data_IF_878878680652
#
_entry.id   IF_878878680652
#
_cell.length_a   1.000
_cell.length_b   1.000
_cell.length_c   1.000
_cell.angle_alpha   90.00
_cell.angle_beta   90.00
_cell.angle_gamma   90.00
#
_symmetry.space_group_name_H-M   'P 1'
#
loop_
_entity.id
_entity.type
_entity.pdbx_description
1 polymer ?
#
# COMPACT_ATOMS: atom_id res chain seq x y z
N UNK A 1 13.53 4.12 14.54
CA UNK A 1 13.35 3.07 13.68
C UNK A 1 12.25 2.22 14.58
N UNK A 2 10.73 2.48 13.63
CA UNK A 2 9.40 1.73 14.92
C UNK A 2 9.75 0.55 14.13
N UNK A 3 9.78 -0.79 15.01
CA UNK A 3 9.23 -1.85 15.01
C UNK A 3 7.96 -2.44 14.55
N UNK A 4 7.66 -2.60 13.26
CA UNK A 4 6.47 -2.79 12.84
C UNK A 4 6.30 -4.31 12.67
N UNK A 5 5.21 -4.62 13.91
CA UNK A 5 5.21 -5.44 14.08
C UNK A 5 4.86 -6.59 12.83
N UNK A 6 5.23 -7.53 12.31
CA UNK A 6 5.42 -8.47 10.80
C UNK A 6 4.32 -10.04 11.55
N UNK A 7 4.23 -9.97 9.84
CA UNK A 7 3.67 -11.84 9.99
C UNK A 7 2.23 -12.03 10.94
N UNK A 8 2.00 -13.21 11.42
CA UNK A 8 0.77 -13.69 11.97
C UNK A 8 0.35 -12.71 13.13
N UNK A 9 1.03 -12.22 13.92
CA UNK A 9 1.23 -11.66 15.49
C UNK A 9 0.55 -10.62 14.95
N UNK A 10 0.93 -9.81 13.86
CA UNK A 10 -0.01 -8.07 13.49
C UNK A 10 -1.48 -8.59 13.22
N UNK A 11 -1.61 -9.26 12.60
CA UNK A 11 -2.67 -10.03 11.97
C UNK A 11 -3.18 -10.41 13.17
N UNK A 12 -3.11 -11.23 14.29
CA UNK A 12 -3.92 -11.59 15.09
C UNK A 12 -4.29 -10.44 16.20
N UNK A 13 -3.49 -9.69 16.53
CA UNK A 13 -3.29 -8.35 16.88
C UNK A 13 -4.46 -7.46 16.26
N UNK A 14 -4.40 -7.22 15.14
CA UNK A 14 -5.51 -5.91 14.49
C UNK A 14 -6.63 -6.77 14.30
N UNK A 15 -7.16 -8.39 14.24
CA UNK A 15 -7.91 -8.73 14.23
C UNK A 15 -8.93 -8.46 15.41
N UNK A 16 -8.03 -8.57 16.49
CA UNK A 16 -8.75 -8.46 18.13
C UNK A 16 -8.91 -6.71 18.43
N UNK A 17 -8.48 -5.89 17.54
CA UNK A 17 -8.68 -4.37 17.53
C UNK A 17 -9.73 -3.61 16.98
N UNK A 18 -9.50 -4.23 15.53
CA UNK A 18 -11.43 -4.94 14.82
C UNK A 18 -12.96 -5.59 15.65
N UNK A 19 -12.14 -6.59 16.10
CA UNK A 19 -13.19 -7.02 16.95
C UNK A 19 -13.95 -6.50 18.02
N UNK A 20 -13.39 -5.73 18.85
CA UNK A 20 -13.34 -4.80 19.82
C UNK A 20 -13.73 -3.29 19.55
N UNK A 21 -13.85 -2.95 17.91
CA UNK A 21 -14.36 -2.16 17.34
C UNK A 21 -16.03 -1.89 17.14
N UNK A 22 -15.50 -3.42 16.63
CA UNK A 22 -16.98 -3.94 15.75
C UNK A 22 -18.02 -4.35 17.20
N UNK A 23 -17.72 -4.79 18.22
CA UNK A 23 -18.31 -5.01 19.41
C UNK A 23 -18.97 -3.53 19.95
N UNK A 24 -18.09 -2.76 19.67
CA UNK A 24 -18.54 -1.46 20.06
C UNK A 24 -19.66 -0.53 18.97
N UNK A 25 -19.61 -1.04 18.05
CA UNK A 25 -20.63 -0.53 17.01
C UNK A 25 -21.61 -1.82 16.53
N UNK A 26 -22.64 -2.02 17.68
CA UNK A 26 -23.49 -2.86 17.51
C UNK A 26 -24.88 -2.69 16.51
N UNK A 27 -24.65 -2.91 14.94
CA UNK A 27 -25.70 -3.10 14.05
C UNK A 27 -25.74 -4.41 13.25
N UNK A 28 -26.36 -5.64 13.77
CA UNK A 28 -26.01 -7.10 12.94
C UNK A 28 -26.46 -6.78 11.59
N UNK A 29 -25.31 -7.50 10.55
CA UNK A 29 -25.35 -7.64 9.22
C UNK A 29 -25.22 -9.08 9.00
N UNK A 30 -26.18 -10.27 8.98
CA UNK A 30 -26.06 -11.49 8.45
C UNK A 30 -25.08 -11.15 7.21
N UNK A 31 -24.45 -12.51 7.33
CA UNK A 31 -23.66 -13.54 6.13
C UNK A 31 -24.44 -13.37 4.77
N UNK A 32 -23.94 -13.65 3.58
CA UNK A 32 -24.82 -14.36 2.68
C UNK A 32 -24.51 -16.02 2.45
N UNK A 33 -25.23 -16.53 1.57
CA UNK A 33 -24.90 -17.81 1.64
C UNK A 33 -23.81 -18.39 0.52
N UNK A 34 -22.85 -19.12 0.60
CA UNK A 34 -21.91 -19.80 0.28
C UNK A 34 -22.80 -20.05 -1.41
N UNK A 35 -22.18 -19.51 -2.74
CA UNK A 35 -22.52 -20.36 -3.93
C UNK A 35 -21.56 -21.33 -4.20
N UNK A 36 -21.95 -22.50 -4.49
CA UNK A 36 -21.07 -23.65 -5.08
C UNK A 36 -20.58 -23.31 -6.74
N UNK A 37 -19.32 -23.54 -7.10
CA UNK A 37 -19.09 -23.30 -8.44
C UNK A 37 -18.38 -24.79 -9.51
N UNK A 38 -19.13 -24.85 -10.26
CA UNK A 38 -19.05 -25.74 -11.12
C UNK A 38 -17.68 -26.11 -12.04
N UNK A 39 -17.01 -27.11 -12.14
CA UNK A 39 -15.67 -27.24 -12.59
C UNK A 39 -15.60 -27.49 -14.06
N UNK A 40 -15.15 -26.48 -14.83
CA UNK A 40 -14.84 -26.20 -16.08
C UNK A 40 -14.47 -24.96 -16.55
N UNK A 41 -14.89 -23.71 -15.73
CA UNK A 41 -14.56 -22.26 -16.64
C UNK A 41 -13.38 -22.02 -15.98
N UNK A 42 -12.29 -21.45 -16.93
CA UNK A 42 -11.22 -20.89 -16.46
C UNK A 42 -11.40 -19.77 -15.40
N UNK A 43 -10.77 -20.31 -14.07
CA UNK A 43 -10.64 -19.24 -12.71
C UNK A 43 -10.37 -17.84 -13.33
N UNK A 44 -10.94 -16.64 -13.29
CA UNK A 44 -10.75 -15.23 -12.97
C UNK A 44 -10.45 -15.04 -11.50
N UNK A 45 -9.39 -14.79 -11.69
CA UNK A 45 -9.03 -14.06 -10.19
C UNK A 45 -9.66 -12.69 -9.94
N UNK A 46 -11.03 -12.77 -9.03
CA UNK A 46 -11.57 -11.19 -9.11
C UNK A 46 -10.64 -10.43 -8.40
N UNK A 47 -11.24 -8.97 -8.69
CA UNK A 47 -9.74 -7.72 -8.22
C UNK A 47 -9.93 -8.06 -6.38
N UNK A 48 -11.09 -8.27 -5.73
CA UNK A 48 -10.92 -8.21 -4.58
C UNK A 48 -10.08 -9.32 -3.93
N UNK A 49 -10.35 -10.78 -4.68
CA UNK A 49 -9.19 -11.79 -4.57
C UNK A 49 -8.06 -10.97 -4.27
N UNK A 50 -7.33 -10.86 -5.79
CA UNK A 50 -6.34 -9.61 -5.77
C UNK A 50 -5.39 -8.87 -4.58
N UNK A 51 -6.65 -7.99 -4.08
CA UNK A 51 -6.45 -7.04 -3.02
C UNK A 51 -6.34 -7.45 -1.59
N UNK A 52 -6.92 -8.83 -1.64
CA UNK A 52 -6.99 -9.37 0.04
C UNK A 52 -5.53 -9.94 -0.28
N UNK A 53 -4.75 -10.87 -1.14
CA UNK A 53 -3.79 -11.53 -1.29
C UNK A 53 -2.53 -10.21 -1.65
N UNK A 54 -2.68 -9.33 -2.46
CA UNK A 54 -1.42 -8.44 -2.47
C UNK A 54 -0.94 -7.45 -1.22
N UNK A 55 -2.21 -6.86 -1.18
CA UNK A 55 -2.27 -5.81 0.42
C UNK A 55 -2.57 -6.40 1.56
N UNK A 56 -3.06 -7.61 1.72
CA UNK A 56 -3.13 -7.92 3.13
C UNK A 56 -2.27 -9.23 3.61
N UNK A 57 -1.71 -10.16 2.19
CA UNK A 57 -1.47 -11.13 2.34
C UNK A 57 -2.23 -12.17 2.94
N UNK A 58 -3.31 -12.38 2.39
CA UNK A 58 -4.33 -13.33 2.85
C UNK A 58 -4.86 -13.96 1.59
N UNK A 59 -4.58 -15.30 1.36
CA UNK A 59 -4.82 -16.04 0.73
C UNK A 59 -6.05 -16.89 0.93
N UNK A 60 -6.55 -16.63 2.31
CA UNK A 60 -7.65 -17.48 2.46
C UNK A 60 -8.82 -16.56 2.14
N UNK A 61 -9.47 -16.76 0.96
CA UNK A 61 -11.41 -16.08 1.12
C UNK A 61 -12.04 -16.15 2.07
N UNK A 62 -12.19 -16.94 3.04
CA UNK A 62 -13.07 -16.68 3.75
C UNK A 62 -12.46 -16.06 5.14
N UNK A 63 -11.17 -15.59 4.55
CA UNK A 63 -10.59 -14.97 6.03
C UNK A 63 -10.53 -13.21 5.65
N UNK A 64 -11.47 -12.61 6.62
CA UNK A 64 -11.40 -11.25 6.49
C UNK A 64 -10.18 -10.81 6.79
N UNK A 65 -9.92 -9.59 5.95
CA UNK A 65 -8.73 -8.50 6.46
C UNK A 65 -9.00 -7.41 7.66
N UNK A 66 -8.05 -7.54 8.17
CA UNK A 66 -8.76 -6.71 9.52
C UNK A 66 -8.91 -5.06 9.23
N UNK A 67 -9.69 -4.46 9.78
CA UNK A 67 -9.92 -2.92 9.54
C UNK A 67 -9.80 -1.96 10.74
N UNK A 68 -8.78 -1.45 11.01
CA UNK A 68 -8.51 -0.29 11.94
C UNK A 68 -8.98 0.82 12.01
N UNK A 69 -9.62 1.14 12.86
CA UNK A 69 -10.23 3.04 13.31
C UNK A 69 -8.84 3.97 13.51
N UNK A 70 -9.74 5.20 13.59
CA UNK A 70 -8.69 6.43 14.06
C UNK A 70 -8.22 6.26 15.18
N UNK A 71 -8.53 5.60 16.13
CA UNK A 71 -7.83 5.50 17.46
C UNK A 71 -6.80 4.55 17.51
N UNK A 72 -6.52 3.94 16.38
CA UNK A 72 -5.04 2.92 16.07
C UNK A 72 -4.35 3.29 15.54
N UNK A 73 -4.57 4.96 14.64
CA UNK A 73 -3.40 5.92 13.95
C UNK A 73 -2.24 6.25 14.58
N UNK A 74 -1.14 6.42 14.03
CA UNK A 74 -0.03 5.90 14.55
C UNK A 74 0.43 5.16 15.40
N UNK A 75 0.19 3.80 15.72
CA UNK A 75 0.32 2.56 16.08
C UNK A 75 1.63 1.93 15.39
N UNK A 76 2.37 0.92 15.88
CA UNK A 76 2.98 0.19 14.53
C UNK A 76 2.70 -1.24 13.98
N UNK A 77 1.01 -0.91 13.70
CA UNK A 77 0.56 -1.79 12.90
C UNK A 77 0.61 -1.73 11.16
N UNK A 78 0.28 -3.06 10.47
CA UNK A 78 0.32 -2.40 9.24
C UNK A 78 -0.35 -1.76 8.73
N UNK A 79 -0.23 -1.17 8.02
CA UNK A 79 -0.43 0.72 7.09
C UNK A 79 -1.88 -0.18 6.34
N UNK A 80 -2.08 -1.56 5.60
CA UNK A 80 -2.89 -1.83 5.04
C UNK A 80 -4.11 -1.75 5.88
N UNK A 81 -4.11 -2.14 6.90
CA UNK A 81 -5.32 -2.29 7.68
C UNK A 81 -5.94 -0.98 7.71
N UNK A 82 -5.86 -0.26 7.84
CA UNK A 82 -6.23 1.55 7.62
C UNK A 82 -7.34 1.66 7.00
N UNK A 83 -6.82 0.47 5.43
CA UNK A 83 -7.68 1.37 4.51
C UNK A 83 -9.10 0.74 4.87
N UNK A 84 -10.01 2.04 4.47
CA UNK A 84 -11.34 2.28 5.12
C UNK A 84 -12.27 0.80 3.83
N UNK A 85 -13.54 0.53 4.66
CA UNK A 85 -14.60 -0.42 3.82
C UNK A 85 -14.41 0.70 2.10
N UNK A 86 -14.63 1.75 2.20
CA UNK A 86 -15.04 2.42 0.22
C UNK A 86 -13.22 2.33 -0.03
N UNK A 87 -12.46 2.62 0.66
CA UNK A 87 -11.17 2.19 -0.20
C UNK A 87 -10.57 0.71 -0.72
N UNK A 88 -11.38 -0.27 0.53
CA UNK A 88 -11.39 -1.55 -0.53
C UNK A 88 -11.94 -1.92 -1.47
N UNK A 89 -13.15 -1.37 -1.55
CA UNK A 89 -13.81 -1.46 -2.73
C UNK A 89 -13.79 -0.81 -3.99
N UNK A 90 -13.00 0.91 -3.39
CA UNK A 90 -12.25 1.48 -5.18
C UNK A 90 -11.21 0.48 -5.59
N UNK A 91 -10.40 -0.22 -4.31
CA UNK A 91 -9.33 -0.99 -4.97
C UNK A 91 -9.24 -2.26 -5.26
N UNK A 92 -10.13 -3.07 -4.77
CA UNK A 92 -10.46 -3.84 -5.37
C UNK A 92 -10.97 -4.09 -7.05
N UNK A 93 -12.11 -2.98 -7.68
CA UNK A 93 -12.52 -2.54 -8.76
C UNK A 93 -10.90 -2.38 -9.70
N UNK A 94 -10.10 -1.41 -9.08
CA UNK A 94 -8.91 -0.89 -9.58
C UNK A 94 -8.16 -1.78 -10.09
N UNK A 95 -8.08 -3.25 -9.50
CA UNK A 95 -7.53 -4.45 -9.27
C UNK A 95 -7.85 -5.08 -10.72
N UNK A 96 -9.03 -4.92 -10.56
CA UNK A 96 -10.07 -5.92 -11.34
C UNK A 96 -9.91 -5.02 -12.88
N UNK A 97 -9.77 -4.11 -13.28
CA UNK A 97 -9.30 -2.98 -14.33
C UNK A 97 -8.39 -3.21 -14.84
N UNK A 98 -7.49 -2.95 -13.63
CA UNK A 98 -5.73 -2.46 -14.09
C UNK A 98 -5.20 -4.62 -14.71
N UNK A 99 -5.82 -5.75 -14.24
CA UNK A 99 -5.24 -6.59 -14.15
C UNK A 99 -6.17 -6.93 -15.50
N UNK A 100 -7.44 -6.51 -16.40
CA UNK A 100 -8.51 -6.96 -16.90
C UNK A 100 -7.02 -6.21 -18.71
N UNK A 101 -6.76 -5.31 -18.46
CA UNK A 101 -5.90 -4.38 -19.03
C UNK A 101 -4.45 -4.74 -19.60
N UNK A 102 -4.29 -6.02 -18.84
CA UNK A 102 -2.47 -6.62 -18.83
C UNK A 102 -1.54 -5.53 -17.97
N UNK A 103 -2.21 -4.52 -17.10
CA UNK A 103 -1.58 -3.72 -16.13
C UNK A 103 -0.67 -4.14 -15.49
N UNK A 104 0.61 -3.67 -15.30
CA UNK A 104 2.26 -4.41 -13.94
C UNK A 104 0.82 -3.86 -12.59
N UNK A 105 0.07 -4.94 -11.91
CA UNK A 105 -0.72 -4.55 -10.75
C UNK A 105 0.43 -3.96 -9.78
N UNK A 106 1.37 -4.33 -9.60
CA UNK A 106 2.65 -2.72 -8.84
C UNK A 106 2.08 -1.77 -8.65
N UNK A 107 1.53 -1.07 -9.68
CA UNK A 107 0.96 0.24 -9.89
C UNK A 107 -0.83 0.21 -9.24
N UNK A 108 -1.10 -0.86 -8.83
CA UNK A 108 -2.07 -0.74 -7.60
C UNK A 108 -1.93 -0.77 -6.47
N UNK A 109 -0.37 -1.55 -6.33
CA UNK A 109 0.02 -1.60 -4.85
C UNK A 109 0.48 -0.31 -4.39
N UNK A 110 1.27 0.45 -5.23
CA UNK A 110 1.64 1.45 -4.95
C UNK A 110 1.02 2.34 -4.72
N UNK A 111 -0.32 2.40 -5.28
CA UNK A 111 -1.86 3.44 -5.01
C UNK A 111 -2.31 2.96 -3.72
N UNK A 112 -2.66 1.66 -3.41
CA UNK A 112 -2.99 1.07 -2.12
C UNK A 112 -2.02 1.13 -0.86
N UNK A 113 -0.90 0.77 -0.91
CA UNK A 113 -0.33 1.40 0.33
C UNK A 113 -0.13 2.97 0.15
N UNK A 114 -0.07 3.68 -0.73
CA UNK A 114 0.04 5.31 -0.47
C UNK A 114 -0.95 5.83 0.32
N UNK A 115 -2.32 5.22 0.33
CA UNK A 115 -3.73 5.76 0.57
C UNK A 115 -3.50 4.89 1.89
N UNK A 116 -3.35 3.65 2.25
CA UNK A 116 -3.13 3.07 3.26
C UNK A 116 -1.90 3.58 4.81
N UNK A 117 -1.01 4.62 4.02
CA UNK A 117 -0.25 5.23 4.88
C UNK A 117 -0.66 6.41 5.27
N UNK A 118 -1.48 7.01 4.01
CA UNK A 118 -2.15 8.31 4.20
C UNK A 118 -2.92 7.94 5.64
N UNK A 119 -4.13 6.90 5.86
CA UNK A 119 -5.20 6.83 6.50
C UNK A 119 -4.48 6.35 8.02
N UNK A 120 -3.22 5.43 8.13
CA UNK A 120 -2.71 5.19 9.35
C UNK A 120 -2.25 6.46 9.95
N UNK A 121 -2.06 7.85 8.72
CA UNK A 121 -1.45 8.84 9.50
C UNK A 121 -2.75 10.07 10.05
N UNK A 122 -3.78 9.04 10.20
CA UNK A 122 -5.20 10.03 10.54
C UNK A 122 -5.53 11.00 9.41
N UNK A 123 -5.23 10.38 8.08
CA UNK A 123 -5.81 11.43 6.83
C UNK A 123 -4.88 12.06 6.27
N UNK A 124 -3.34 11.77 7.33
CA UNK A 124 -1.91 12.84 6.23
C UNK A 124 -1.82 13.93 8.00
N UNK A 125 -2.93 13.90 8.42
CA UNK A 125 -2.47 15.06 9.69
C UNK A 125 -1.60 14.65 10.78
N UNK A 126 -1.19 13.60 11.52
CA UNK A 126 0.49 13.56 12.05
C UNK A 126 1.34 13.00 11.09
N UNK A 127 1.45 13.50 9.36
CA UNK A 127 2.53 13.29 8.87
C UNK A 127 2.78 14.53 8.85
N UNK A 128 4.73 14.45 8.93
CA UNK A 128 5.35 15.92 8.89
C UNK A 128 5.63 16.20 7.62
N UNK A 129 5.62 17.58 7.17
CA UNK A 129 5.93 18.04 6.21
C UNK A 129 7.46 18.21 6.27
N UNK A 130 7.62 18.06 4.96
CA UNK A 130 9.04 17.48 4.54
C UNK A 130 9.49 18.76 4.33
N UNK A 131 9.09 19.94 3.38
CA UNK A 131 9.80 21.03 3.57
C UNK A 131 9.54 22.76 4.00
N UNK A 132 9.74 22.43 5.68
CA UNK A 132 9.41 22.73 6.43
C UNK A 132 11.04 23.99 7.05
N UNK A 133 11.84 23.42 6.09
CA UNK A 133 13.52 23.93 5.93
C UNK A 133 13.86 23.33 7.71
N UNK A 134 13.54 22.34 8.65
CA UNK A 134 14.27 21.40 8.98
C UNK A 134 14.87 20.49 9.16
N UNK A 135 15.03 20.22 8.36
CA UNK A 135 16.16 19.43 6.85
C UNK A 135 17.71 19.88 7.15
N UNK A 136 18.25 19.65 7.19
CA UNK A 136 19.54 19.53 6.93
C UNK A 136 20.36 18.88 6.07
N UNK A 137 21.06 19.22 5.40
CA UNK A 137 22.55 18.13 5.04
C UNK A 137 23.45 17.96 6.09
N UNK A 138 24.67 17.39 5.66
CA UNK A 138 25.81 16.92 6.09
C UNK A 138 26.42 18.60 7.32
N UNK A 139 26.62 19.32 6.06
CA UNK A 139 27.46 20.48 5.50
C UNK A 139 26.47 21.27 6.42
N UNK A 140 25.36 21.24 6.86
CA UNK A 140 24.38 22.56 7.45
C UNK A 140 23.32 23.50 6.73
N UNK A 141 23.53 23.18 5.52
CA UNK A 141 22.47 23.45 4.24
C UNK A 141 21.07 23.06 4.31
N UNK A 142 19.88 23.83 4.50
CA UNK A 142 18.31 23.43 4.43
C UNK A 142 18.46 22.60 2.98
N UNK A 143 17.52 21.55 3.10
CA UNK A 143 17.23 20.47 1.96
C UNK A 143 15.95 21.24 1.80
N UNK A 144 15.56 21.04 0.43
CA UNK A 144 14.11 20.94 0.16
C UNK A 144 14.01 20.22 -1.17
N UNK A 145 12.71 19.65 -1.19
CA UNK A 145 12.34 18.59 -2.64
C UNK A 145 10.98 19.21 -2.89
N UNK A 146 11.18 19.08 -4.10
CA UNK A 146 10.00 19.33 -5.36
C UNK A 146 10.27 18.25 -6.03
N UNK A 147 8.86 18.21 -6.88
CA UNK A 147 8.35 17.31 -7.92
C UNK A 147 9.44 17.79 -8.96
N UNK A 148 9.82 16.70 -10.11
CA UNK A 148 10.42 17.06 -11.43
C UNK A 148 9.19 18.13 -12.33
N UNK A 149 9.47 18.11 -13.13
CA UNK A 149 8.42 19.40 -14.11
C UNK A 149 7.26 18.53 -14.33
N UNK A 150 7.55 16.99 -14.97
CA UNK A 150 6.11 16.24 -15.81
C UNK A 150 5.15 16.08 -14.38
N UNK A 151 5.82 15.47 -13.20
CA UNK A 151 5.25 15.40 -12.21
C UNK A 151 4.23 16.67 -11.16
N UNK A 152 5.00 17.71 -11.68
CA UNK A 152 4.41 18.55 -11.22
C UNK A 152 3.16 18.72 -12.25
N UNK A 153 3.32 18.97 -13.26
CA UNK A 153 2.24 19.18 -14.64
C UNK A 153 1.23 18.15 -14.13
N UNK A 154 1.86 16.98 -13.81
CA UNK A 154 0.26 15.78 -13.79
C UNK A 154 -0.42 16.03 -12.45
N UNK A 155 0.41 16.74 -11.42
CA UNK A 155 -0.44 16.72 -9.95
C UNK A 155 -1.20 18.07 -10.30
N UNK A 156 -0.66 19.12 -11.05
CA UNK A 156 -1.74 20.25 -11.33
C UNK A 156 -2.69 19.73 -11.95
N UNK A 157 -2.52 18.92 -13.35
CA UNK A 157 -3.96 18.29 -13.91
C UNK A 157 -4.60 17.78 -12.80
N UNK A 158 -4.41 16.90 -12.38
CA UNK A 158 -4.87 15.73 -11.28
C UNK A 158 -5.63 17.29 -10.48
N UNK A 159 -5.10 18.04 -9.54
CA UNK A 159 -5.60 18.85 -8.86
C UNK A 159 -6.56 20.01 -9.31
N UNK A 160 -6.61 20.15 -10.32
CA UNK A 160 -7.56 21.06 -11.48
C UNK A 160 -8.79 20.73 -12.24
N UNK A 161 -8.32 19.30 -12.27
CA UNK A 161 -9.37 17.98 -13.21
C UNK A 161 -11.03 18.09 -12.67
N UNK A 162 -11.61 18.24 -13.39
CA UNK A 162 -13.31 17.80 -12.83
C UNK A 162 -13.22 16.42 -11.97
N UNK A 163 -12.62 15.15 -12.92
CA UNK A 163 -12.67 14.17 -11.96
C UNK A 163 -12.54 14.23 -11.12
N UNK A 164 -12.08 14.83 -10.39
CA UNK A 164 -11.19 15.19 -8.87
C UNK A 164 -12.67 15.07 -7.50
N UNK A 165 -13.67 15.70 -8.44
CA UNK A 165 -14.68 15.99 -7.51
C UNK A 165 -15.49 15.71 -7.42
N UNK A 166 -15.55 14.54 -8.03
CA UNK A 166 -16.28 13.68 -8.46
C UNK A 166 -16.15 11.65 -8.16
N UNK A 167 -14.70 11.92 -8.07
CA UNK A 167 -14.02 10.15 -8.02
C UNK A 167 -14.24 9.86 -6.52
N UNK A 168 -14.13 8.41 -6.60
CA UNK A 168 -14.13 7.19 -4.98
C UNK A 168 -12.61 7.78 -4.67
N UNK A 169 -12.01 8.17 -6.05
CA UNK A 169 -10.43 8.06 -4.46
C UNK A 169 -11.19 9.13 -3.76
N UNK A 170 -10.32 8.94 -2.51
CA UNK A 170 -9.92 10.03 -1.50
C UNK A 170 -9.51 11.36 -2.11
N UNK A 171 -10.23 12.78 -2.03
CA UNK A 171 -10.13 13.61 -2.45
C UNK A 171 -9.40 14.64 -1.57
N UNK A 172 -8.71 14.53 -0.17
CA UNK A 172 -8.10 14.36 0.75
C UNK A 172 -6.64 13.76 0.26
N UNK A 173 -7.01 12.48 0.50
CA UNK A 173 -6.06 11.70 -0.26
C UNK A 173 -5.17 12.37 -1.56
N UNK A 174 -5.63 12.21 -2.06
CA UNK A 174 -5.33 12.88 -3.61
C UNK A 174 -3.90 14.54 -3.74
N UNK A 175 -4.77 15.62 -2.98
CA UNK A 175 -4.26 16.91 -2.77
C UNK A 175 -3.43 16.42 -1.29
N UNK A 176 -3.12 15.95 -0.64
CA UNK A 176 -2.20 14.88 0.08
C UNK A 176 -1.03 14.68 -0.81
N UNK A 177 -1.21 13.89 -1.49
CA UNK A 177 0.19 13.10 -1.94
C UNK A 177 0.60 13.85 -3.44
N UNK A 178 -0.39 14.97 -3.92
CA UNK A 178 -0.25 16.08 -4.94
C UNK A 178 0.95 17.20 -4.30
N UNK A 179 0.52 17.70 -2.95
CA UNK A 179 1.51 18.46 -2.25
C UNK A 179 2.97 18.10 -2.50
N UNK A 180 3.47 19.32 -2.80
CA UNK A 180 5.25 18.68 -2.82
C UNK A 180 5.61 18.51 -1.04
N UNK A 181 5.12 19.28 -0.38
CA UNK A 181 5.23 19.11 0.94
C UNK A 181 5.54 17.84 1.48
N UNK A 182 4.83 16.80 0.70
CA UNK A 182 4.19 15.56 1.28
C UNK A 182 4.60 14.33 0.64
N UNK A 183 4.29 14.82 -0.87
CA UNK A 183 4.41 13.53 -1.97
C UNK A 183 5.70 13.62 -2.49
N UNK A 184 6.96 14.66 -2.54
CA UNK A 184 7.87 15.18 -3.32
C UNK A 184 8.95 14.13 -3.36
N UNK A 185 9.31 13.21 -2.24
CA UNK A 185 10.42 12.06 -1.68
C UNK A 185 9.30 10.64 -2.26
N UNK A 186 8.43 10.55 -2.20
CA UNK A 186 7.74 9.69 -1.87
C UNK A 186 6.01 9.54 -2.88
N UNK A 187 5.89 9.22 -3.56
CA UNK A 187 4.61 9.54 -4.22
C UNK A 187 4.22 8.22 -5.46
N UNK A 188 3.22 7.53 -5.46
CA UNK A 188 2.48 6.95 -6.16
C UNK A 188 2.65 7.65 -7.71
N UNK A 189 2.83 6.64 -8.64
CA UNK A 189 2.76 7.02 -9.86
C UNK A 189 1.26 8.17 -10.84
N UNK A 190 1.60 9.27 -10.67
CA UNK A 190 0.61 10.23 -10.56
C UNK A 190 -0.17 10.06 -11.95
N UNK A 191 0.31 9.35 -12.85
CA UNK A 191 -0.29 9.23 -14.40
C UNK A 191 -1.42 8.29 -14.24
N UNK A 192 -0.38 7.27 -13.14
CA UNK A 192 -1.57 5.46 -13.23
C UNK A 192 -2.72 6.46 -12.12
N UNK A 193 -2.80 7.31 -11.25
CA UNK A 193 -3.43 7.78 -10.09
C UNK A 193 -4.75 8.63 -11.17
N UNK A 194 -4.32 9.53 -11.96
CA UNK A 194 -5.17 10.57 -13.25
C UNK A 194 -5.98 9.36 -13.86
N UNK A 195 -5.20 8.62 -14.35
CA UNK A 195 -6.19 6.86 -14.84
C UNK A 195 -7.48 7.08 -13.89
N UNK A 196 -6.59 6.28 -12.74
CA UNK A 196 -7.62 6.18 -12.24
C UNK A 196 -9.05 7.00 -11.27
N UNK A 197 -8.44 8.36 -11.34
CA UNK A 197 -9.46 9.36 -11.23
C UNK A 197 -10.62 9.53 -12.29
N UNK A 198 -9.95 9.68 -13.14
CA UNK A 198 -10.92 9.62 -14.69
C UNK A 198 -11.53 8.66 -14.44
N UNK A 199 -11.21 7.17 -14.39
CA UNK A 199 -11.82 5.91 -14.76
C UNK A 199 -13.14 6.04 -13.63
N UNK A 200 -12.98 6.37 -12.09
CA UNK A 200 -13.78 5.89 -11.09
C UNK A 200 -14.39 7.35 -10.97
N UNK A 201 -14.68 8.18 -11.59
CA UNK A 201 -15.41 9.36 -11.37
C UNK A 201 -16.92 9.78 -12.43
N UNK A 202 -17.80 10.14 -12.20
CA UNK A 202 -18.84 10.78 -12.73
C UNK A 202 -18.93 11.74 -13.59
N UNK A 203 -18.05 12.52 -13.70
CA UNK A 203 -17.48 12.98 -14.45
C UNK A 203 -16.16 12.49 -15.93
N UNK A 204 -15.86 11.86 -15.42
CA UNK A 204 -14.79 11.27 -16.34
C UNK A 204 -15.03 9.92 -17.58
N UNK A 205 -14.30 9.87 -18.27
CA UNK A 205 -14.69 8.85 -19.51
C UNK A 205 -14.54 7.52 -18.50
N UNK A 206 -15.84 6.65 -18.75
CA UNK A 206 -16.01 5.22 -18.58
C UNK A 206 -14.79 4.01 -19.70
N UNK A 207 -14.43 5.02 -20.59
CA UNK A 207 -14.01 4.11 -21.33
C UNK A 207 -12.28 4.41 -21.01
N UNK A 208 -11.62 5.19 -20.32
CA UNK A 208 -10.14 5.03 -19.73
C UNK A 208 -9.27 3.87 -19.64
N UNK A 209 -8.45 3.98 -20.64
CA UNK A 209 -7.77 2.96 -20.82
C UNK A 209 -5.94 3.26 -20.10
N UNK A 210 -5.45 2.48 -19.48
CA UNK A 210 -4.00 2.64 -18.81
C UNK A 210 -3.61 2.32 -20.17
N UNK A 211 -3.14 1.51 -21.33
CA UNK A 211 -2.06 1.96 -21.92
C UNK A 211 -0.93 0.92 -21.93
N UNK A 212 -0.20 1.21 -23.14
CA UNK A 212 0.98 -0.06 -22.99
C UNK A 212 2.28 0.41 -21.72
N UNK A 213 2.03 1.82 -21.56
CA UNK A 213 3.47 2.23 -20.61
C UNK A 213 2.94 1.82 -19.08
N UNK A 214 2.13 1.06 -18.90
CA UNK A 214 1.90 0.47 -17.41
C UNK A 214 1.88 -1.42 -17.10
N UNK A 215 2.61 -1.63 -18.74
CA UNK A 215 2.52 -2.93 -18.43
C UNK A 215 4.25 -3.12 -18.00
N UNK A 216 4.63 -2.71 -17.12
CA UNK A 216 5.97 -2.61 -16.39
C UNK A 216 5.70 -1.75 -14.83
N UNK A 217 5.82 -2.03 -14.36
CA UNK A 217 5.64 -1.18 -12.98
C UNK A 217 6.74 0.06 -13.00
N UNK A 218 7.07 1.16 -12.60
CA UNK A 218 7.97 1.83 -12.80
C UNK A 218 8.21 2.22 -11.31
N UNK A 219 8.39 2.84 -10.09
CA UNK A 219 8.71 3.06 -8.90
C UNK A 219 9.43 4.79 -9.21
N UNK A 220 8.20 5.16 -8.79
CA UNK A 220 8.97 6.87 -8.42
C UNK A 220 9.22 7.65 -7.62
N UNK A 221 10.21 6.01 -6.68
CA UNK A 221 10.91 6.47 -5.53
C UNK A 221 12.26 7.35 -5.81
N UNK A 222 12.56 8.54 -5.62
CA UNK A 222 13.46 9.14 -5.86
C UNK A 222 13.56 9.79 -7.13
N UNK A 223 12.57 10.20 -7.59
CA UNK A 223 11.85 11.09 -8.72
C UNK A 223 11.40 12.23 -8.23
N UNK A 224 12.55 12.89 -7.99
CA UNK A 224 12.44 14.33 -7.08
C UNK A 224 13.43 15.12 -7.62
N UNK A 225 13.59 16.62 -7.13
CA UNK A 225 14.40 17.58 -7.41
C UNK A 225 14.81 18.35 -5.92
N UNK A 226 16.04 17.92 -5.68
CA UNK A 226 16.60 18.29 -4.23
C UNK A 226 17.56 19.68 -4.40
N UNK A 227 17.38 20.31 -3.39
CA UNK A 227 17.64 21.67 -3.48
C UNK A 227 17.82 21.91 -2.30
N UNK A 228 18.97 22.93 -2.20
CA UNK A 228 19.87 23.15 -0.58
C UNK A 228 19.94 25.01 -0.67
N UNK A 229 19.52 25.44 0.15
CA UNK A 229 19.91 27.03 0.79
C UNK A 229 21.36 27.05 0.42
N UNK A 230 21.46 28.87 0.21
CA UNK A 230 22.78 28.99 0.06
C UNK A 230 23.22 29.50 1.30
N UNK A 231 22.84 29.30 2.55
CA UNK A 231 23.66 29.89 3.65
C UNK A 231 23.36 28.54 4.34
N UNK A 232 24.96 28.29 5.14
CA UNK A 232 24.56 27.08 6.14
C UNK A 232 23.88 27.45 7.68
N UNK A 233 24.13 26.57 8.07
CA UNK A 233 23.00 26.51 9.96
C UNK A 233 23.80 25.60 10.90
N UNK A 234 23.50 25.98 11.80
CA UNK A 234 23.59 24.77 13.05
C UNK A 234 22.22 24.29 13.60
N UNK A 235 21.88 23.04 13.02
CA UNK A 235 20.68 22.55 13.07
C UNK A 235 20.26 22.73 14.82
N UNK A 236 18.87 23.25 15.13
CA UNK A 236 18.52 23.49 16.08
C UNK A 236 17.89 21.87 17.09
N UNK A 237 17.45 22.48 18.03
CA UNK A 237 16.44 21.18 19.02
C UNK A 237 15.45 20.75 17.82
N UNK A 238 14.83 19.20 17.93
CA UNK A 238 14.30 19.02 16.88
C UNK A 238 13.92 19.17 15.37
N UNK A 239 14.94 19.52 15.13
CA UNK A 239 16.12 19.46 13.59
C UNK A 239 16.14 18.43 12.87
N UNK A 240 16.32 17.58 11.92
CA UNK A 240 16.53 16.76 11.23
C UNK A 240 18.15 16.46 10.50
N UNK A 241 18.72 16.10 10.92
CA UNK A 241 20.24 16.01 9.38
C UNK A 241 19.53 14.14 8.47
N UNK A 242 20.01 14.94 6.72
CA UNK A 242 20.09 13.77 6.28
C UNK A 242 20.63 12.63 6.29
N UNK A 243 20.46 11.14 6.90
CA UNK A 243 21.52 10.42 6.86
C UNK A 243 21.33 10.09 5.50
N UNK A 244 23.00 9.55 5.03
CA UNK A 244 23.32 8.69 3.84
C UNK A 244 22.64 8.00 3.02
N UNK A 245 21.99 8.14 2.46
CA UNK A 245 21.21 6.95 1.69
C UNK A 245 22.13 6.06 0.70
N UNK A 246 22.82 4.65 2.28
CA UNK A 246 23.06 3.57 1.14
C UNK A 246 22.26 2.93 0.47
N UNK A 247 22.51 3.07 -0.64
CA UNK A 247 21.67 2.64 -1.96
C UNK A 247 22.26 1.21 -1.93
N UNK A 248 21.67 0.05 -0.98
CA UNK A 248 21.81 -0.83 -0.62
C UNK A 248 20.89 -1.65 -2.27
N UNK A 249 21.55 -1.89 -3.57
CA UNK A 249 20.46 -2.12 -4.82
C UNK A 249 20.63 -3.93 -4.27
N UNK A 250 19.74 -4.50 -3.59
CA UNK A 250 19.22 -5.83 -3.32
C UNK A 250 18.56 -5.48 -4.42
N UNK A 251 18.74 -6.19 -5.90
CA UNK A 251 18.18 -6.84 -6.56
C UNK A 251 17.04 -7.75 -6.01
N UNK A 252 15.74 -7.23 -6.54
CA UNK A 252 14.54 -8.40 -5.97
C UNK A 252 15.29 -9.87 -6.46
N UNK A 253 14.58 -10.20 -5.68
CA UNK A 253 14.76 -12.00 -6.37
C UNK A 253 13.79 -12.38 -7.35
N UNK A 254 14.01 -12.91 -7.93
CA UNK A 254 13.28 -12.59 -9.16
C UNK A 254 12.38 -14.01 -8.54
N UNK A 255 10.53 -13.70 -8.87
CA UNK A 255 9.68 -14.50 -8.18
C UNK A 255 9.24 -15.69 -9.90
N UNK A 256 9.73 -16.75 -8.61
CA UNK A 256 9.83 -17.79 -9.53
C UNK A 256 8.81 -19.00 -9.37
N UNK A 257 8.11 -19.81 -9.43
CA UNK A 257 6.66 -20.33 -9.07
C UNK A 257 7.93 -21.32 -7.83
N UNK A 258 9.16 -22.10 -8.20
CA UNK A 258 9.79 -22.75 -7.31
C UNK A 258 9.88 -21.47 -6.34
N UNK A 259 10.15 -20.26 -6.06
CA UNK A 259 10.35 -19.50 -4.88
C UNK A 259 9.26 -19.38 -4.21
N UNK A 260 8.25 -19.22 -5.04
CA UNK A 260 6.79 -19.04 -4.32
C UNK A 260 6.09 -20.25 -3.07
N UNK A 261 6.33 -21.73 -3.82
CA UNK A 261 6.56 -23.02 -3.32
C UNK A 261 7.74 -22.62 -2.22
N UNK A 262 8.95 -21.87 -2.39
CA UNK A 262 9.53 -22.57 -1.18
C UNK A 262 9.38 -21.38 -0.11
N UNK A 263 8.78 -20.21 -0.36
CA UNK A 263 8.07 -19.61 0.04
C UNK A 263 7.01 -19.92 1.65
N UNK A 264 5.83 -20.38 0.60
CA UNK A 264 4.92 -21.41 1.07
C UNK A 264 5.55 -22.34 2.38
N UNK A 265 6.50 -23.47 1.55
CA UNK A 265 6.72 -24.66 2.71
C UNK A 265 7.51 -23.74 3.72
N UNK A 266 8.62 -22.77 3.63
CA UNK A 266 8.92 -22.12 4.96
C UNK A 266 7.88 -21.74 6.16
N UNK A 267 6.58 -21.03 5.59
CA UNK A 267 5.99 -20.59 6.13
C UNK A 267 5.05 -21.44 6.94
N UNK A 268 4.96 -22.84 6.09
CA UNK A 268 4.17 -23.88 6.63
C UNK A 268 5.05 -24.63 7.54
N UNK A 269 6.31 -25.18 7.99
CA UNK A 269 7.19 -25.81 8.43
C UNK A 269 7.33 -24.66 9.73
N UNK A 270 7.54 -23.01 9.77
CA UNK A 270 7.72 -22.47 10.85
C UNK A 270 6.45 -22.32 11.36
N UNK A 271 4.94 -22.08 10.65
CA UNK A 271 3.74 -22.39 11.82
C UNK A 271 3.45 -23.47 12.37
N UNK A 272 4.45 -24.69 12.25
CA UNK A 272 4.28 -26.16 12.71
C UNK A 272 5.57 -25.94 13.58
N UNK A 273 6.38 -25.35 13.40
CA UNK A 273 7.47 -24.95 14.54
C UNK A 273 8.61 -26.17 14.23
N UNK A 274 8.36 -26.20 12.93
CA UNK A 274 9.20 -27.53 12.95
C UNK A 274 10.43 -27.18 11.76
N UNK A 275 12.00 -27.29 11.10
CA UNK A 275 12.85 -27.14 10.53
C UNK A 275 12.80 -27.91 9.00
N UNK A 276 11.93 -28.92 9.00
CA UNK A 276 12.15 -29.61 7.69
C UNK A 276 10.81 -30.35 7.89
N UNK A 277 10.77 -31.28 6.18
CA UNK A 277 9.73 -31.93 6.24
C UNK A 277 9.58 -33.27 6.60
N UNK A 278 10.76 -33.42 7.25
CA UNK A 278 11.46 -34.91 7.87
C UNK A 278 11.28 -34.72 9.54
N UNK A 279 11.53 -33.67 9.83
CA UNK A 279 10.61 -33.76 11.25
C UNK A 279 9.83 -33.18 11.45
N UNK A 280 8.68 -33.36 10.24
CA UNK A 280 7.37 -32.71 10.49
C UNK A 280 6.76 -34.59 10.54
N UNK A 281 7.57 -35.22 9.17
CA UNK A 281 7.29 -36.78 8.95
C UNK A 281 7.43 -37.31 10.72
N UNK A 282 8.87 -36.92 10.95
CA UNK A 282 8.73 -38.02 12.08
C UNK A 282 8.25 -37.46 13.68
N UNK A 283 7.57 -36.28 13.54
CA UNK A 283 6.59 -35.53 14.68
C UNK A 283 5.38 -35.97 14.35
N UNK A 284 5.06 -36.53 12.99
CA UNK A 284 3.11 -37.13 12.79
C UNK A 284 3.45 -38.87 12.76
N UNK A 285 4.49 -39.08 13.04
CA UNK A 285 4.95 -40.68 12.84
C UNK A 285 5.06 -41.30 13.98
N UNK A 286 6.45 -40.45 14.58
CA UNK A 286 6.80 -41.30 15.81
C UNK A 286 5.93 -42.38 16.50
N UNK A 287 4.77 -41.87 16.84
CA UNK A 287 3.98 -42.82 17.69
C UNK A 287 3.39 -44.00 17.18
N UNK A 288 3.32 -44.25 15.80
CA UNK A 288 2.87 -45.36 14.99
C UNK A 288 3.91 -46.21 14.98
N UNK A 289 4.80 -47.08 16.06
CA UNK A 289 5.29 -48.93 15.51
C UNK A 289 4.19 -49.60 16.55
#
# INVERSE_FOLDING_TARGET
MRVISSGADALIAAQQLDDKRAAKTISSIANPPLRSTSPDSAVTISGQALLKHRVFGVADSGRSAPMLGKAECGMSMPEAFFLTRDDRRLLGDVYEWASAQGADLGYVDDLAFGLASYREKDDGRIWGRQNQGKTYDLEGHKVFYSFTEPHAATAKRITESDGLKTTRLDQGFVRFITDKDYGSIGHNNFEFMEKVINRFSTAGERDEQLGADFTTYKSQKSDYIRTLSKETYTPGEGDSRETPSVKKATKPKEITLESLRNDMRETFLKAMGVKSLSSLFDMLFKDRR
#
